data_IF_377654769128
#
_entry.id   IF_377654769128
#
_cell.length_a   1.000
_cell.length_b   1.000
_cell.length_c   1.000
_cell.angle_alpha   90.00
_cell.angle_beta   90.00
_cell.angle_gamma   90.00
#
_symmetry.space_group_name_H-M   'P 1'
#
loop_
_entity.id
_entity.type
_entity.pdbx_description
1 polymer ?
#
# COMPACT_ATOMS: atom_id res chain seq x y z
N UNK A 1 24.70 -87.84 53.42
CA UNK A 1 24.03 -87.19 54.28
C UNK A 1 23.76 -85.92 54.18
N UNK A 2 23.13 -84.74 54.01
CA UNK A 2 21.99 -84.21 53.35
C UNK A 2 22.00 -83.12 52.37
N UNK A 3 21.27 -83.39 51.69
CA UNK A 3 21.60 -82.08 50.46
C UNK A 3 20.08 -80.84 50.70
N UNK A 4 20.46 -79.90 50.77
CA UNK A 4 19.42 -78.96 50.65
C UNK A 4 19.99 -77.66 49.28
N UNK A 5 18.94 -77.71 48.30
CA UNK A 5 19.59 -76.85 47.25
C UNK A 5 18.09 -75.71 47.99
N UNK A 6 18.63 -74.35 47.25
CA UNK A 6 17.63 -73.37 47.59
C UNK A 6 18.02 -72.62 46.22
N UNK A 7 17.41 -72.42 45.12
CA UNK A 7 17.55 -71.40 43.96
C UNK A 7 16.93 -70.29 43.98
N UNK A 8 17.35 -68.75 43.05
CA UNK A 8 17.01 -67.86 42.78
C UNK A 8 18.09 -67.18 41.76
N UNK A 9 17.79 -67.03 40.47
CA UNK A 9 16.76 -66.11 40.15
C UNK A 9 17.73 -65.39 39.56
N UNK A 10 18.40 -65.22 37.97
CA UNK A 10 19.19 -64.82 36.90
C UNK A 10 18.27 -63.40 37.01
N UNK A 11 18.62 -62.25 37.17
CA UNK A 11 17.56 -60.80 36.91
C UNK A 11 18.22 -60.37 35.58
N UNK A 12 17.13 -60.38 34.30
CA UNK A 12 17.67 -59.75 33.15
C UNK A 12 18.10 -58.13 33.65
N UNK A 13 18.60 -57.36 33.46
CA UNK A 13 18.57 -55.75 33.31
C UNK A 13 17.99 -55.69 32.00
N UNK A 14 17.05 -55.21 31.96
CA UNK A 14 16.45 -54.56 30.77
C UNK A 14 16.01 -52.91 31.08
N UNK A 15 17.62 -52.37 30.40
CA UNK A 15 17.79 -50.82 30.33
C UNK A 15 16.72 -50.13 29.58
N UNK A 16 15.69 -49.31 30.24
CA UNK A 16 14.84 -48.90 29.29
C UNK A 16 14.96 -47.36 28.72
N UNK A 17 15.37 -47.34 27.63
CA UNK A 17 15.64 -45.65 27.04
C UNK A 17 14.61 -45.24 26.86
N UNK A 18 13.97 -44.25 28.10
CA UNK A 18 13.24 -43.00 27.31
C UNK A 18 13.63 -42.22 27.01
N UNK A 19 13.58 -42.13 25.54
CA UNK A 19 13.92 -40.82 24.77
C UNK A 19 12.69 -39.84 24.95
N UNK A 20 12.75 -38.40 25.81
CA UNK A 20 12.23 -37.44 25.32
C UNK A 20 12.44 -36.45 24.54
N UNK A 21 10.78 -36.97 23.90
CA UNK A 21 10.87 -36.28 22.52
C UNK A 21 10.22 -34.69 23.10
N UNK A 22 11.07 -33.55 22.85
CA UNK A 22 10.88 -32.56 23.29
C UNK A 22 9.85 -31.57 22.43
N UNK A 23 8.71 -31.85 22.11
CA UNK A 23 7.64 -31.24 21.39
C UNK A 23 8.34 -29.94 21.40
N UNK A 24 8.40 -29.31 20.05
CA UNK A 24 8.88 -28.07 20.10
C UNK A 24 7.25 -27.26 19.40
N UNK A 25 6.44 -27.10 20.46
CA UNK A 25 5.21 -26.04 20.14
C UNK A 25 5.92 -24.56 19.05
N UNK A 26 6.19 -24.70 17.72
CA UNK A 26 6.43 -23.65 16.66
C UNK A 26 5.03 -22.73 17.11
N UNK A 27 4.89 -21.87 18.29
CA UNK A 27 4.25 -20.44 17.86
C UNK A 27 4.55 -19.99 16.79
N UNK A 28 3.35 -19.61 15.60
CA UNK A 28 3.68 -18.77 14.58
C UNK A 28 4.08 -17.60 15.56
N UNK A 29 5.58 -17.48 15.63
CA UNK A 29 6.10 -15.65 15.36
C UNK A 29 5.52 -15.28 13.79
N UNK A 30 4.76 -14.26 14.95
CA UNK A 30 4.22 -12.56 14.33
C UNK A 30 5.43 -12.59 13.56
N UNK A 31 5.35 -12.12 12.73
CA UNK A 31 6.98 -11.49 12.03
C UNK A 31 6.87 -10.52 12.19
N UNK A 32 7.62 -9.88 13.17
CA UNK A 32 8.09 -8.85 13.51
C UNK A 32 8.97 -8.17 11.94
N UNK A 33 8.97 -8.04 10.98
CA UNK A 33 8.73 -7.62 9.87
C UNK A 33 7.52 -6.69 9.44
N UNK A 34 8.18 -5.24 9.15
CA UNK A 34 7.98 -3.97 8.77
C UNK A 34 7.13 -4.55 7.44
N UNK A 35 6.84 -3.42 6.06
CA UNK A 35 6.55 -3.96 5.15
C UNK A 35 7.28 -4.30 4.25
N UNK A 36 6.95 -5.14 2.95
CA UNK A 36 7.52 -6.02 2.27
C UNK A 36 8.58 -5.11 1.46
N UNK A 37 9.31 -5.98 0.87
CA UNK A 37 10.24 -5.54 0.18
C UNK A 37 9.29 -4.70 -1.20
N UNK A 38 9.62 -3.58 -1.33
CA UNK A 38 9.46 -3.09 -3.20
C UNK A 38 9.54 -4.00 -3.88
N UNK A 39 8.45 -3.76 -4.55
CA UNK A 39 8.41 -4.25 -6.13
C UNK A 39 9.68 -3.30 -7.11
N UNK A 40 10.27 -3.56 -8.02
CA UNK A 40 11.17 -3.10 -8.65
C UNK A 40 9.91 -1.86 -9.70
N UNK A 41 10.35 -0.45 -10.37
CA UNK A 41 9.47 0.12 -11.23
C UNK A 41 9.65 -0.54 -12.40
N UNK A 42 7.91 -1.01 -12.76
CA UNK A 42 7.87 -1.53 -13.78
C UNK A 42 6.33 -0.83 -14.71
N UNK A 43 6.71 0.42 -15.51
CA UNK A 43 5.48 0.96 -16.10
C UNK A 43 5.37 1.46 -17.05
N UNK A 44 4.54 1.67 -17.87
CA UNK A 44 4.26 2.26 -19.33
C UNK A 44 5.35 3.72 -19.17
N UNK A 45 5.83 3.82 -20.14
CA UNK A 45 6.60 5.49 -20.79
C UNK A 45 5.39 6.99 -20.19
N UNK A 46 4.38 7.12 -20.31
CA UNK A 46 3.26 7.51 -19.82
C UNK A 46 2.80 7.66 -18.90
N UNK A 47 2.74 6.25 -18.34
CA UNK A 47 2.58 6.61 -16.86
C UNK A 47 3.51 6.86 -15.71
N UNK A 48 4.58 6.65 -16.02
CA UNK A 48 6.00 7.49 -15.16
C UNK A 48 6.01 9.12 -15.78
N UNK A 49 5.65 9.34 -17.38
CA UNK A 49 5.68 10.47 -17.47
C UNK A 49 4.63 11.58 -16.59
N UNK A 50 3.73 10.94 -16.07
CA UNK A 50 2.47 11.41 -15.86
C UNK A 50 2.40 11.01 -14.27
N UNK A 51 3.37 10.48 -13.59
CA UNK A 51 3.54 9.93 -11.75
C UNK A 51 3.04 11.53 -11.01
N UNK A 52 2.47 11.57 -11.13
CA UNK A 52 2.29 12.45 -9.42
C UNK A 52 3.84 12.92 -8.74
N UNK A 53 4.38 13.76 -8.30
CA UNK A 53 5.53 14.13 -7.48
C UNK A 53 4.39 14.19 -5.85
N UNK A 54 4.85 13.64 -5.26
CA UNK A 54 4.28 12.98 -4.02
C UNK A 54 5.31 13.78 -2.67
N UNK A 55 4.33 14.37 -2.08
CA UNK A 55 4.96 14.54 -0.46
C UNK A 55 3.77 13.80 0.18
N UNK A 56 4.22 13.51 2.05
CA UNK A 56 3.58 13.07 2.97
C UNK A 56 4.00 14.05 4.08
N UNK A 57 3.02 14.76 4.95
CA UNK A 57 2.80 15.65 5.75
C UNK A 57 2.89 14.66 6.91
N UNK A 58 3.28 15.12 8.12
CA UNK A 58 4.10 14.73 9.02
C UNK A 58 3.13 13.69 9.85
N UNK A 59 1.42 13.77 9.78
CA UNK A 59 0.51 13.71 10.21
C UNK A 59 -0.18 12.23 9.79
N UNK A 60 0.71 11.73 8.85
CA UNK A 60 0.14 10.26 8.30
C UNK A 60 1.47 9.28 8.17
N UNK A 61 0.60 7.88 7.49
CA UNK A 61 2.33 7.29 7.65
C UNK A 61 2.85 7.76 6.02
N UNK A 62 4.09 7.04 5.79
CA UNK A 62 4.52 7.07 4.10
C UNK A 62 3.75 6.03 3.55
N UNK A 63 3.69 5.88 1.83
CA UNK A 63 2.97 4.96 1.07
C UNK A 63 4.34 3.58 1.67
N UNK A 64 3.78 2.50 1.51
CA UNK A 64 4.44 1.50 1.50
C UNK A 64 4.33 0.28 0.15
N UNK A 65 5.41 -0.67 0.46
CA UNK A 65 4.42 -1.62 -0.71
C UNK A 65 3.10 -2.62 -0.25
N UNK A 66 2.16 -2.84 -1.38
CA UNK A 66 1.05 -3.51 -0.73
C UNK A 66 1.35 -4.96 -1.02
N UNK A 67 2.82 -5.29 -1.46
CA UNK A 67 2.67 -7.09 -1.80
C UNK A 67 4.39 -6.81 -2.48
N UNK A 68 5.28 -7.99 -1.70
CA UNK A 68 6.22 -7.98 -1.98
C UNK A 68 6.80 -8.87 -3.58
N UNK A 69 8.17 -8.59 -3.57
CA UNK A 69 8.49 -9.59 -4.90
C UNK A 69 8.45 -10.99 -5.58
N UNK A 70 8.23 -11.72 -3.41
CA UNK A 70 7.75 -13.09 -3.01
C UNK A 70 6.17 -13.27 -2.45
N UNK A 71 5.45 -12.47 -3.25
CA UNK A 71 4.14 -12.41 -3.11
C UNK A 71 3.78 -12.14 -1.54
N UNK A 72 4.74 -11.66 -0.43
CA UNK A 72 3.69 -11.72 0.59
C UNK A 72 3.13 -10.22 0.65
N UNK A 73 2.14 -10.30 0.88
CA UNK A 73 0.89 -9.29 1.05
C UNK A 73 1.10 -7.98 2.23
N UNK A 74 1.41 -7.20 2.40
CA UNK A 74 1.48 -6.15 3.46
C UNK A 74 0.29 -6.22 4.67
N UNK A 75 0.26 -7.14 5.79
CA UNK A 75 -0.08 -7.36 6.54
C UNK A 75 -1.16 -5.78 6.91
N UNK A 76 -0.35 -4.94 6.88
CA UNK A 76 -0.73 -3.03 7.42
C UNK A 76 -0.70 -3.12 8.96
N UNK A 77 -1.01 -1.95 9.49
CA UNK A 77 -0.67 -1.81 11.52
C UNK A 77 -2.44 -1.33 11.56
N UNK A 78 -2.55 -1.98 13.18
CA UNK A 78 -3.66 -1.31 13.20
C UNK A 78 -3.92 0.05 13.89
N UNK A 79 -4.84 0.59 13.78
CA UNK A 79 -4.89 1.84 13.18
C UNK A 79 -5.07 2.58 14.98
N UNK A 80 -3.86 2.58 16.10
CA UNK A 80 -3.63 2.99 17.46
C UNK A 80 -2.61 3.23 17.41
N UNK A 81 -2.15 3.97 18.66
CA UNK A 81 -0.56 5.01 19.00
C UNK A 81 -1.24 6.17 17.96
N UNK A 82 -0.16 6.61 17.48
CA UNK A 82 0.42 8.04 17.28
C UNK A 82 0.24 7.87 15.63
N UNK A 83 -0.75 8.51 14.71
CA UNK A 83 -1.39 8.58 13.28
C UNK A 83 -0.24 8.15 12.69
N UNK A 84 0.94 8.67 12.39
CA UNK A 84 2.26 8.05 11.92
C UNK A 84 3.33 7.21 12.68
N UNK A 85 2.58 6.78 13.92
CA UNK A 85 3.32 6.00 14.43
C UNK A 85 4.19 4.50 13.99
N UNK A 86 4.86 4.21 14.23
CA UNK A 86 5.38 3.08 12.98
C UNK A 86 5.42 2.95 11.48
N UNK A 87 5.12 3.89 11.05
CA UNK A 87 5.09 3.82 9.34
C UNK A 87 5.55 5.42 9.20
N UNK A 88 6.37 6.49 9.43
CA UNK A 88 6.62 7.39 8.96
C UNK A 88 8.26 7.58 9.09
N UNK A 89 9.37 6.93 9.77
CA UNK A 89 10.09 6.76 9.91
C UNK A 89 11.04 6.77 8.78
N UNK A 90 12.26 7.32 8.82
CA UNK A 90 13.24 8.07 7.49
C UNK A 90 13.29 6.82 6.75
N UNK A 91 13.60 5.57 7.28
CA UNK A 91 13.49 4.26 6.37
C UNK A 91 12.72 3.72 5.79
N UNK A 92 11.59 3.82 6.29
CA UNK A 92 9.87 3.92 5.67
C UNK A 92 10.01 4.42 4.18
N UNK A 93 10.01 5.68 4.40
CA UNK A 93 10.50 6.72 3.45
C UNK A 93 11.67 5.90 2.04
N UNK A 94 12.34 5.11 2.30
CA UNK A 94 13.30 4.25 1.51
C UNK A 94 12.36 2.90 0.56
N UNK A 95 11.45 2.44 1.72
CA UNK A 95 10.85 1.26 0.89
C UNK A 95 9.16 1.49 0.80
N UNK A 96 8.79 2.16 -0.42
CA UNK A 96 7.48 2.76 -0.97
C UNK A 96 7.56 1.91 -2.34
N UNK A 97 6.12 1.92 -3.05
CA UNK A 97 5.44 1.63 -4.19
C UNK A 97 4.55 2.52 -4.53
N UNK A 98 4.46 2.99 -5.67
CA UNK A 98 3.02 3.45 -6.48
C UNK A 98 2.89 2.40 -7.34
N UNK A 99 1.21 2.51 -7.27
CA UNK A 99 0.92 1.73 -8.64
C UNK A 99 -0.18 2.38 -9.66
N UNK A 100 -0.35 1.36 -10.40
CA UNK A 100 -1.66 2.87 -11.66
C UNK A 100 -1.68 1.79 -12.60
N UNK A 101 -2.71 1.93 -13.13
CA UNK A 101 -3.64 1.74 -14.24
C UNK A 101 -4.83 2.77 -15.16
N UNK A 102 -4.67 2.80 -16.17
CA UNK A 102 -4.83 3.84 -17.03
C UNK A 102 -5.61 2.81 -18.53
N UNK A 103 -6.80 4.03 -18.81
CA UNK A 103 -7.32 3.89 -20.12
C UNK A 103 -7.29 5.04 -20.74
N UNK A 104 -7.36 4.60 -21.93
CA UNK A 104 -7.34 5.82 -23.41
C UNK A 104 -8.48 5.12 -24.15
N UNK A 105 -9.44 6.06 -24.31
CA UNK A 105 -10.45 6.08 -25.62
C UNK A 105 -11.28 7.65 -25.94
N UNK A 106 -11.59 7.98 -26.87
CA UNK A 106 -12.37 8.84 -27.37
C UNK A 106 -11.24 10.29 -27.35
N UNK A 107 -9.92 10.30 -27.30
CA UNK A 107 -8.68 11.09 -27.57
C UNK A 107 -8.35 11.35 -26.04
N UNK A 108 -8.78 10.89 -25.26
CA UNK A 108 -8.54 11.28 -23.66
C UNK A 108 -7.74 10.25 -23.21
N UNK A 109 -6.93 10.32 -21.98
CA UNK A 109 -6.41 8.91 -21.02
C UNK A 109 -6.51 9.37 -19.56
N UNK A 110 -7.05 8.30 -19.22
CA UNK A 110 -7.07 8.61 -17.44
C UNK A 110 -6.07 7.84 -16.91
N UNK A 111 -5.22 8.16 -16.10
CA UNK A 111 -3.82 7.56 -15.45
C UNK A 111 -4.70 7.76 -13.73
N UNK A 112 -4.82 6.65 -13.17
CA UNK A 112 -4.85 6.56 -12.07
C UNK A 112 -3.98 5.60 -11.37
N UNK A 113 -3.37 6.95 -10.75
CA UNK A 113 -1.62 6.55 -9.42
C UNK A 113 -2.72 6.15 -8.02
N UNK A 114 -2.21 5.23 -7.19
CA UNK A 114 -2.56 4.84 -6.36
C UNK A 114 -1.75 4.18 -5.43
N UNK A 115 -1.26 4.70 -4.14
CA UNK A 115 -0.62 4.59 -2.81
C UNK A 115 -0.92 3.65 -2.03
N UNK A 116 -0.89 2.41 -1.23
CA UNK A 116 -1.48 1.71 -0.47
C UNK A 116 -0.53 2.04 0.98
N UNK A 117 -1.25 2.76 2.20
CA UNK A 117 -0.76 2.94 3.43
C UNK A 117 -1.21 1.86 4.54
N UNK A 118 -0.14 1.53 5.62
CA UNK A 118 -0.60 0.26 6.36
C UNK A 118 -1.76 0.75 7.21
N UNK A 119 -2.17 1.98 7.39
CA UNK A 119 -3.27 2.45 8.30
C UNK A 119 -3.90 3.71 8.16
N UNK A 120 -4.76 4.03 8.03
CA UNK A 120 -5.17 5.09 8.33
C UNK A 120 -6.21 5.43 9.45
N UNK A 121 -5.94 6.98 10.32
CA UNK A 121 -6.37 7.15 11.84
C UNK A 121 -6.93 8.57 11.78
N UNK A 122 -8.66 8.24 12.03
CA UNK A 122 -8.46 10.04 12.02
C UNK A 122 -8.20 10.59 13.21
N UNK A 123 -8.56 9.75 14.34
CA UNK A 123 -8.08 10.11 15.86
C UNK A 123 -6.41 9.66 16.58
N UNK A 124 -5.78 10.29 16.94
CA UNK A 124 -4.29 9.78 17.93
C UNK A 124 -5.04 8.77 18.73
N UNK A 125 -4.23 7.29 18.88
CA UNK A 125 -4.75 7.17 20.26
C UNK A 125 -5.90 5.87 20.15
N UNK A 126 -6.67 6.16 19.09
CA UNK A 126 -8.07 5.28 19.18
C UNK A 126 -8.26 5.02 18.01
N UNK A 127 -8.98 3.58 17.40
CA UNK A 127 -9.53 2.98 16.37
C UNK A 127 -10.80 3.68 15.97
N UNK A 128 -11.43 4.19 16.47
CA UNK A 128 -12.71 5.10 16.21
C UNK A 128 -12.36 5.96 14.87
N UNK A 129 -13.09 4.96 13.98
CA UNK A 129 -12.68 6.39 12.61
C UNK A 129 -11.24 5.87 12.28
N UNK A 130 -10.76 5.06 12.51
CA UNK A 130 -9.85 4.49 11.72
C UNK A 130 -10.12 3.24 11.08
N UNK A 131 -9.13 2.55 9.87
CA UNK A 131 -8.96 1.53 9.82
C UNK A 131 -7.29 0.86 9.24
N UNK A 132 -7.25 -0.43 9.71
CA UNK A 132 -6.06 -0.84 8.77
C UNK A 132 -6.06 -0.90 7.35
N UNK A 133 -5.17 -0.62 6.92
CA UNK A 133 -4.71 -0.71 5.49
C UNK A 133 -5.66 0.33 4.97
N UNK A 134 -4.76 1.21 3.93
CA UNK A 134 -5.62 2.28 3.23
C UNK A 134 -5.38 2.16 1.97
N UNK A 135 -5.56 3.02 0.53
CA UNK A 135 -5.87 3.24 -0.88
C UNK A 135 -6.13 4.79 -0.93
N UNK A 136 -5.22 5.38 -1.06
CA UNK A 136 -5.14 6.75 -2.16
C UNK A 136 -4.93 6.74 -3.22
N UNK A 137 -5.69 7.76 -3.68
CA UNK A 137 -5.32 7.96 -5.25
C UNK A 137 -5.55 9.05 -6.02
N UNK A 138 -4.74 9.22 -6.86
CA UNK A 138 -4.75 10.41 -7.92
C UNK A 138 -4.87 10.09 -9.10
N UNK A 139 -5.68 10.54 -9.83
CA UNK A 139 -6.19 10.90 -11.32
C UNK A 139 -5.50 11.93 -11.79
N UNK A 140 -5.20 11.26 -13.10
CA UNK A 140 -4.20 12.40 -14.07
C UNK A 140 -4.78 11.99 -15.68
N UNK A 141 -5.55 13.09 -16.13
CA UNK A 141 -6.67 13.46 -17.04
C UNK A 141 -5.74 14.34 -18.38
N UNK A 142 -5.15 13.42 -19.71
CA UNK A 142 -4.79 13.72 -20.09
C UNK A 142 -5.09 13.84 -21.44
N UNK A 143 -4.73 14.96 -22.79
CA UNK A 143 -5.74 14.97 -23.94
C UNK A 143 -4.34 15.53 -24.77
N UNK A 144 -4.19 14.72 -25.75
CA UNK A 144 -2.86 15.16 -26.73
C UNK A 144 -1.70 15.63 -26.41
N UNK A 145 -1.43 14.86 -25.43
CA UNK A 145 -0.02 14.25 -24.17
C UNK A 145 -0.06 15.33 -23.25
N UNK A 146 -0.81 16.31 -23.17
CA UNK A 146 -0.98 17.31 -22.03
C UNK A 146 -1.65 16.77 -20.66
N UNK A 147 -1.51 16.62 -19.80
CA UNK A 147 -2.12 17.26 -18.14
C UNK A 147 -3.41 18.27 -18.49
N UNK A 148 -4.53 18.02 -18.66
CA UNK A 148 -5.44 18.93 -18.69
C UNK A 148 -6.03 19.20 -17.73
N UNK A 149 -6.58 18.16 -16.35
CA UNK A 149 -7.08 17.40 -14.98
C UNK A 149 -6.32 16.58 -14.03
N UNK A 150 -6.74 16.94 -13.35
CA UNK A 150 -5.46 16.44 -12.08
C UNK A 150 -6.94 16.34 -10.69
N UNK A 151 -7.19 14.96 -10.64
CA UNK A 151 -8.10 14.53 -9.33
C UNK A 151 -7.52 13.99 -8.34
N UNK A 152 -7.70 14.42 -6.93
CA UNK A 152 -7.30 13.54 -5.95
C UNK A 152 -8.74 13.56 -5.05
N UNK A 153 -8.41 12.01 -4.37
CA UNK A 153 -9.23 11.14 -3.81
C UNK A 153 -9.60 11.83 -2.27
N UNK A 154 -10.33 12.19 -1.64
CA UNK A 154 -10.60 12.51 -0.66
C UNK A 154 -11.82 11.69 0.12
N UNK A 155 -12.19 10.95 0.94
CA UNK A 155 -13.17 10.00 1.71
C UNK A 155 -14.06 9.20 1.02
N UNK A 156 -13.26 8.80 -0.19
CA UNK A 156 -14.41 7.88 -0.89
C UNK A 156 -15.01 8.59 -2.42
N UNK A 157 -14.75 10.32 -2.38
CA UNK A 157 -14.84 10.94 -3.31
C UNK A 157 -13.18 11.37 -4.08
N UNK A 158 -13.85 12.04 -5.11
CA UNK A 158 -12.78 13.24 -5.89
C UNK A 158 -12.99 14.16 -6.02
N UNK A 159 -11.86 15.13 -5.90
CA UNK A 159 -12.20 17.08 -6.03
C UNK A 159 -11.42 16.91 -7.52
N UNK A 160 -11.76 17.28 -8.75
CA UNK A 160 -11.06 17.61 -10.06
C UNK A 160 -10.73 19.01 -10.30
N UNK A 161 -9.45 18.95 -10.52
CA UNK A 161 -9.06 20.67 -10.31
C UNK A 161 -8.28 21.00 -11.84
N UNK A 162 -8.90 21.91 -12.61
CA UNK A 162 -8.36 22.30 -13.59
C UNK A 162 -6.76 22.31 -13.86
N UNK A 163 -5.99 22.00 -14.74
CA UNK A 163 -4.65 22.11 -15.10
C UNK A 163 -3.86 23.50 -14.57
N UNK A 164 -4.71 24.53 -14.80
CA UNK A 164 -4.43 26.03 -14.13
C UNK A 164 -4.28 26.35 -12.62
N UNK A 165 -4.96 25.09 -11.94
CA UNK A 165 -4.74 25.04 -10.56
C UNK A 165 -3.19 24.04 -10.21
N UNK A 166 -3.19 23.45 -10.50
CA UNK A 166 -2.22 22.39 -10.15
C UNK A 166 -0.71 22.89 -10.36
N UNK A 167 0.38 22.99 -9.48
CA UNK A 167 1.61 22.94 -9.37
C UNK A 167 2.27 21.61 -9.83
N UNK A 168 3.22 21.28 -10.38
CA UNK A 168 4.04 20.74 -11.07
C UNK A 168 5.52 20.96 -10.85
N UNK A 169 6.14 19.58 -10.98
CA UNK A 169 7.65 19.34 -11.25
C UNK A 169 7.28 18.48 -12.77
N UNK A 170 7.97 19.70 -13.97
CA UNK A 170 8.30 18.75 -15.24
C UNK A 170 6.30 18.67 -15.37
N UNK A 171 6.22 17.43 -15.49
CA UNK A 171 4.96 16.45 -16.17
C UNK A 171 4.73 15.91 -15.04
N UNK A 172 5.01 16.30 -13.51
CA UNK A 172 4.27 15.47 -12.61
C UNK A 172 3.73 16.31 -11.62
N UNK A 173 2.01 16.06 -11.31
CA UNK A 173 1.44 17.26 -10.54
C UNK A 173 1.76 16.77 -9.49
N UNK A 174 1.79 18.09 -8.60
CA UNK A 174 2.08 18.11 -7.77
C UNK A 174 1.02 17.47 -5.90
N UNK A 175 1.34 16.69 -5.68
CA UNK A 175 0.39 16.17 -4.51
C UNK A 175 0.26 15.92 -3.30
N UNK A 176 -0.32 16.02 -2.10
CA UNK A 176 -0.01 15.54 -0.53
C UNK A 176 -0.84 15.12 0.16
N UNK A 177 -0.25 14.01 0.76
CA UNK A 177 -0.56 13.13 1.34
C UNK A 177 -1.05 13.59 3.05
N UNK A 178 -2.11 13.79 3.53
CA UNK A 178 -2.41 14.78 4.51
C UNK A 178 -3.68 14.33 5.43
N UNK A 179 -3.70 14.53 6.42
CA UNK A 179 -4.69 14.83 7.35
C UNK A 179 -5.61 16.01 7.00
N UNK A 180 -7.03 15.34 6.41
CA UNK A 180 -8.25 16.32 6.75
C UNK A 180 -9.04 16.87 8.05
N UNK A 181 -8.40 17.62 8.37
CA UNK A 181 -9.16 18.37 9.75
C UNK A 181 -9.53 17.30 10.73
N UNK A 182 -10.39 17.31 11.33
CA UNK A 182 -11.21 15.55 12.24
C UNK A 182 -11.36 14.80 11.61
N UNK A 183 -11.31 14.24 10.15
CA UNK A 183 -11.85 13.03 9.31
C UNK A 183 -10.52 12.26 9.01
N UNK A 184 -10.64 11.23 8.47
CA UNK A 184 -9.21 10.43 7.65
C UNK A 184 -8.47 11.30 7.20
N UNK A 185 -7.73 10.46 6.39
CA UNK A 185 -6.29 11.42 5.18
C UNK A 185 -6.65 11.12 3.73
N UNK A 186 -6.30 12.31 2.80
CA UNK A 186 -6.68 12.00 2.09
C UNK A 186 -5.93 12.78 1.14
N UNK A 187 -5.60 12.75 -0.41
CA UNK A 187 -4.64 13.45 -1.58
C UNK A 187 -5.43 15.24 -1.20
N UNK A 188 -4.33 16.40 -1.35
CA UNK A 188 -5.21 17.09 -2.17
C UNK A 188 -3.69 17.89 -2.95
N UNK A 189 -4.10 19.10 -3.82
CA UNK A 189 -2.65 19.44 -4.60
C UNK A 189 -2.13 19.91 -3.80
N UNK A 190 -0.49 20.43 -4.12
CA UNK A 190 0.50 21.08 -3.21
C UNK A 190 0.50 22.44 -3.32
N UNK A 191 0.19 23.23 -2.30
CA UNK A 191 0.31 25.15 -2.04
C UNK A 191 1.65 25.41 -2.37
N UNK A 192 1.95 26.58 -2.26
CA UNK A 192 3.12 27.21 -2.16
C UNK A 192 3.87 27.30 -0.77
N UNK A 193 3.61 26.42 0.03
CA UNK A 193 3.21 26.05 1.51
C UNK A 193 4.19 24.56 1.39
N UNK A 194 4.10 24.04 0.60
CA UNK A 194 4.58 22.83 0.07
C UNK A 194 5.96 22.64 -0.12
N UNK A 195 6.91 23.86 -0.05
CA UNK A 195 8.00 23.89 -0.80
C UNK A 195 9.06 24.39 0.60
N UNK A 196 10.45 23.70 0.56
CA UNK A 196 10.42 22.04 0.52
C UNK A 196 9.14 21.36 1.35
N UNK A 197 9.09 20.18 0.56
CA UNK A 197 8.08 18.86 0.95
C UNK A 197 8.13 18.67 2.36
N UNK A 198 7.11 18.22 3.37
CA UNK A 198 7.91 18.22 4.53
C UNK A 198 8.19 16.63 5.44
N UNK A 199 8.31 15.67 3.71
CA UNK A 199 8.80 14.52 4.45
C UNK A 199 10.36 14.45 4.76
N UNK A 200 10.92 13.36 5.59
CA UNK A 200 12.29 13.06 5.83
C UNK A 200 13.53 13.29 5.05
N UNK A 201 13.11 13.52 3.64
CA UNK A 201 13.92 14.18 2.53
C UNK A 201 13.75 15.25 2.17
N UNK A 202 12.87 16.38 2.90
CA UNK A 202 12.81 17.70 2.18
C UNK A 202 12.67 17.84 0.28
N UNK A 203 11.94 16.48 -0.09
CA UNK A 203 12.28 16.61 -1.48
C UNK A 203 11.06 15.87 -2.34
N UNK A 204 10.37 16.39 -3.10
CA UNK A 204 9.27 15.92 -3.81
C UNK A 204 10.07 13.85 -3.90
N UNK A 205 8.74 13.29 -3.78
CA UNK A 205 9.43 11.49 -3.52
C UNK A 205 8.28 11.15 -5.34
N UNK A 206 8.96 10.10 -5.50
CA UNK A 206 8.51 9.29 -7.08
C UNK A 206 8.49 8.00 -6.68
N UNK A 207 7.93 7.00 -5.60
CA UNK A 207 7.70 5.94 -5.08
C UNK A 207 7.86 4.92 -6.52
N UNK A 208 8.88 3.71 -6.36
CA UNK A 208 8.73 2.86 -7.62
C UNK A 208 7.41 2.57 -8.32
N UNK A 209 6.93 2.83 -9.19
CA UNK A 209 6.27 2.97 -9.82
C UNK A 209 5.66 1.42 -10.87
N UNK A 210 4.25 0.56 -10.54
CA UNK A 210 3.92 0.05 -11.35
C UNK A 210 3.10 -0.56 -11.89
N UNK A 211 3.04 -0.21 -13.43
CA UNK A 211 1.46 -0.40 -13.73
C UNK A 211 1.10 -1.35 -13.91
N UNK A 212 -0.02 -1.44 -14.67
CA UNK A 212 -0.98 -2.52 -14.24
C UNK A 212 -0.34 -3.80 -15.39
N UNK A 213 0.33 -3.33 -16.21
CA UNK A 213 0.81 -4.70 -17.10
C UNK A 213 2.49 -4.95 -16.71
N UNK A 214 2.73 -3.75 -15.85
CA UNK A 214 4.11 -4.37 -15.29
C UNK A 214 4.34 -5.18 -13.98
N UNK A 215 3.40 -5.94 -13.57
CA UNK A 215 3.71 -6.38 -11.95
C UNK A 215 4.23 -7.90 -12.48
N UNK A 216 4.53 -8.65 -11.84
CA UNK A 216 5.50 -9.67 -12.11
C UNK A 216 4.53 -11.02 -11.96
N UNK A 217 4.67 -12.06 -12.63
CA UNK A 217 3.79 -12.90 -13.06
C UNK A 217 2.73 -13.53 -11.44
N UNK A 218 1.73 -13.59 -11.48
CA UNK A 218 0.75 -13.61 -10.34
C UNK A 218 0.42 -12.46 -9.07
N UNK A 219 1.64 -12.03 -9.43
CA UNK A 219 1.09 -10.86 -8.19
C UNK A 219 0.71 -10.26 -8.17
N UNK A 220 -0.48 -9.18 -9.64
CA UNK A 220 -1.25 -8.63 -9.75
C UNK A 220 -3.25 -8.93 -9.50
N UNK A 221 -2.90 -10.64 -9.40
CA UNK A 221 -3.68 -11.51 -9.32
C UNK A 221 -3.79 -11.87 -7.84
N UNK A 222 -2.91 -12.12 -7.21
CA UNK A 222 -2.72 -11.78 -5.66
C UNK A 222 -3.26 -10.80 -5.07
N UNK A 223 -2.84 -9.60 -5.57
CA UNK A 223 -3.04 -8.31 -5.13
C UNK A 223 -4.64 -8.13 -5.18
N UNK A 224 -5.12 -8.24 -6.12
CA UNK A 224 -6.36 -7.95 -6.76
C UNK A 224 -7.55 -9.15 -6.18
N UNK A 225 -7.20 -9.88 -5.69
CA UNK A 225 -8.21 -10.94 -4.90
C UNK A 225 -7.85 -10.72 -3.38
N UNK A 226 -6.61 -9.85 -2.98
CA UNK A 226 -6.63 -9.44 -1.18
C UNK A 226 -7.68 -8.83 -0.97
N UNK A 227 -8.15 -9.68 0.47
CA UNK A 227 -9.54 -8.91 1.28
C UNK A 227 -8.60 -7.65 2.01
N UNK A 228 -8.66 -6.43 1.90
CA UNK A 228 -7.85 -5.53 2.79
C UNK A 228 -8.41 -5.09 3.84
N UNK A 229 -9.57 -5.38 4.36
CA UNK A 229 -10.98 -5.44 4.99
C UNK A 229 -11.84 -4.05 4.44
N UNK A 230 -11.28 -2.91 5.51
CA UNK A 230 -12.44 -2.14 5.04
C UNK A 230 -11.73 -1.21 3.74
N UNK A 231 -10.21 -1.16 3.63
CA UNK A 231 -9.73 -0.60 2.20
C UNK A 231 -10.09 -1.70 1.45
N UNK A 232 -9.87 -1.19 -0.40
CA UNK A 232 -10.45 -1.70 -1.25
C UNK A 232 -9.35 -1.34 -2.63
N UNK A 233 -8.56 -2.21 -2.86
CA UNK A 233 -7.42 -2.29 -3.89
C UNK A 233 -8.36 -1.37 -4.87
N UNK A 234 -8.24 -0.60 -5.34
CA UNK A 234 -8.67 0.54 -6.56
C UNK A 234 -8.71 0.04 -7.91
N UNK A 235 -7.64 -0.83 -8.76
CA UNK A 235 -6.90 -0.77 -10.06
C UNK A 235 -7.59 -2.27 -9.90
N UNK A 236 -8.36 -2.75 -9.36
CA UNK A 236 -8.93 -4.10 -9.86
C UNK A 236 -10.13 -3.94 -11.00
N UNK A 237 -10.57 -5.01 -11.53
CA UNK A 237 -11.35 -4.92 -12.80
C UNK A 237 -12.76 -4.60 -11.71
N UNK A 238 -13.12 -4.93 -10.48
CA UNK A 238 -14.43 -4.52 -9.95
C UNK A 238 -14.61 -2.71 -9.50
N UNK A 239 -13.46 -2.23 -9.38
CA UNK A 239 -13.24 -0.99 -9.08
C UNK A 239 -12.61 -0.02 -9.96
N UNK A 240 -11.88 0.02 -10.86
CA UNK A 240 -11.51 0.67 -12.22
C UNK A 240 -12.07 1.83 -12.63
N UNK A 241 -13.50 1.25 -12.88
CA UNK A 241 -14.02 1.72 -13.99
C UNK A 241 -14.75 2.86 -12.80
N UNK A 242 -15.24 2.32 -11.95
CA UNK A 242 -16.25 3.13 -10.94
C UNK A 242 -14.94 4.33 -10.51
N UNK A 243 -14.22 4.23 -9.69
CA UNK A 243 -12.88 5.00 -9.85
C UNK A 243 -12.57 6.48 -10.75
N UNK A 244 -12.64 5.83 -11.74
CA UNK A 244 -11.94 6.58 -12.89
C UNK A 244 -13.87 7.19 -13.31
N UNK A 245 -15.00 7.02 -13.10
CA UNK A 245 -16.11 7.33 -13.40
C UNK A 245 -16.64 8.43 -12.26
N UNK A 246 -15.61 8.55 -10.65
CA UNK A 246 -16.07 9.35 -10.14
C UNK A 246 -15.11 10.43 -9.96
N UNK A 247 -13.68 10.35 -10.38
CA UNK A 247 -12.03 11.10 -10.72
C UNK A 247 -12.41 11.92 -11.97
N UNK A 248 -13.57 11.71 -13.27
CA UNK A 248 -13.21 12.52 -14.44
C UNK A 248 -14.15 13.52 -14.08
N UNK A 249 -13.56 14.37 -15.11
CA UNK A 249 -13.78 16.22 -14.89
C UNK A 249 -15.48 15.80 -15.95
N UNK A 250 -15.71 17.13 -15.76
CA UNK A 250 -17.12 17.14 -16.22
C UNK A 250 -17.00 17.62 -17.66
N UNK A 251 -17.98 17.09 -18.69
CA UNK A 251 -18.45 17.53 -20.49
C UNK A 251 -16.93 16.92 -20.68
N UNK A 252 -15.82 16.13 -20.61
CA UNK A 252 -14.96 15.41 -21.38
C UNK A 252 -15.81 13.91 -21.99
N UNK A 253 -15.27 13.63 -23.17
CA UNK A 253 -15.47 12.65 -24.07
C UNK A 253 -15.72 11.22 -23.70
N UNK A 254 -14.63 11.10 -22.63
CA UNK A 254 -14.39 9.49 -22.18
C UNK A 254 -15.58 8.67 -21.23
N UNK A 255 -15.33 7.50 -21.87
CA UNK A 255 -16.01 6.81 -21.15
C UNK A 255 -15.00 5.40 -20.27
N UNK A 256 -15.39 5.64 -19.08
CA UNK A 256 -14.87 4.52 -17.82
C UNK A 256 -15.11 3.19 -18.43
N UNK A 257 -15.98 2.63 -19.32
CA UNK A 257 -16.55 1.40 -19.17
C UNK A 257 -16.67 1.29 -20.94
N UNK A 258 -15.95 1.27 -21.39
CA UNK A 258 -16.02 1.57 -22.70
C UNK A 258 -14.92 -0.31 -22.96
#
# INVERSE_FOLDING_TARGET
MASFTSPRRRGRWLAALTGAATLVLATPAFAAGGPPQALPQNAEADELKYQPAFDYDTDGCYSTPAIGPDGTINPGLNPTGALNGNCHDASDLDNTNSYSRYKCNNGWCGYLYTLYFEKDQALPGVSLGGHRNDWEHVAVWVQDGQVKYVSTSNHGKFTVHPVSEVRFEGTHPKAVYHKDGISTHCFRLATANDEPPENHKHTWQYPPLVGWNGYPAGLRDKLSSYDFGSANFPLKEASFASHLTAAKPSGIPFDPNA
#
